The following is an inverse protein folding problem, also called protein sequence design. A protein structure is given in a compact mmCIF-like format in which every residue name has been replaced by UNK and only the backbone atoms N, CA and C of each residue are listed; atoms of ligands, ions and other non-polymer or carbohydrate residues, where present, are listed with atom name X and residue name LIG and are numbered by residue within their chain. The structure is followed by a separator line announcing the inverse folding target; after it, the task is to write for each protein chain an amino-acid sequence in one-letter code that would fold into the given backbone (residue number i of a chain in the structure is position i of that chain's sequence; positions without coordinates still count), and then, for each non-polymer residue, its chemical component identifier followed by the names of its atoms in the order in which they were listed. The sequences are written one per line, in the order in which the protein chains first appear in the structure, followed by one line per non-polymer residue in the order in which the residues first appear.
data_IF_764818122767
#
_entry.id   IF_764818122767
#
_cell.length_a   1.000
_cell.length_b   1.000
_cell.length_c   1.000
_cell.angle_alpha   90.00
_cell.angle_beta   90.00
_cell.angle_gamma   90.00
#
_symmetry.space_group_name_H-M   'P 1'
#
loop_
_entity.id
_entity.type
_entity.pdbx_description
1 polymer ?
#
# COMPACT_ATOMS: atom_id res chain seq x y z
N UNK A 1 30.73 -47.78 -70.29
CA UNK A 1 30.54 -46.51 -70.58
C UNK A 1 29.72 -45.39 -69.42
N UNK A 2 30.22 -44.61 -68.58
CA UNK A 2 29.30 -42.93 -68.17
C UNK A 2 28.11 -43.41 -67.56
N UNK A 3 27.62 -42.61 -66.81
CA UNK A 3 28.27 -41.74 -65.90
C UNK A 3 27.73 -41.98 -64.37
N UNK A 4 28.37 -41.85 -63.54
CA UNK A 4 27.79 -41.05 -62.05
C UNK A 4 26.90 -39.94 -62.30
N UNK A 5 26.19 -40.12 -60.97
CA UNK A 5 25.45 -38.73 -60.18
C UNK A 5 24.86 -38.68 -58.87
N UNK A 6 25.19 -39.62 -57.89
CA UNK A 6 25.40 -38.82 -56.12
C UNK A 6 24.62 -37.57 -55.96
N UNK A 7 23.26 -37.69 -55.52
CA UNK A 7 22.72 -37.44 -54.08
C UNK A 7 22.28 -38.21 -53.07
N UNK A 8 23.30 -38.49 -52.35
CA UNK A 8 22.91 -38.58 -50.79
C UNK A 8 23.04 -37.21 -50.34
N UNK A 9 21.53 -37.24 -49.64
CA UNK A 9 20.89 -36.00 -48.90
C UNK A 9 21.14 -36.12 -47.47
N UNK A 10 22.57 -35.84 -46.95
CA UNK A 10 23.01 -36.14 -45.54
C UNK A 10 21.75 -35.32 -44.91
N UNK A 11 20.83 -35.80 -44.38
CA UNK A 11 20.30 -35.36 -43.39
C UNK A 11 20.71 -35.26 -41.91
N UNK A 12 21.45 -33.99 -41.83
CA UNK A 12 22.09 -33.45 -40.55
C UNK A 12 21.24 -33.29 -39.55
N UNK A 13 21.28 -34.53 -38.84
CA UNK A 13 20.01 -34.40 -37.14
C UNK A 13 20.92 -33.21 -36.64
N UNK A 14 20.41 -32.13 -36.48
CA UNK A 14 21.32 -31.09 -35.79
C UNK A 14 20.24 -31.39 -34.32
N UNK A 15 21.31 -32.46 -33.76
CA UNK A 15 20.37 -32.95 -32.09
C UNK A 15 21.21 -31.91 -31.55
N UNK A 16 20.59 -31.11 -31.49
CA UNK A 16 20.56 -29.42 -30.47
C UNK A 16 20.80 -30.51 -29.17
N UNK A 17 21.80 -30.76 -28.29
CA UNK A 17 21.75 -30.84 -26.82
C UNK A 17 21.50 -29.73 -26.47
N UNK A 18 20.43 -29.24 -25.94
CA UNK A 18 19.91 -28.43 -25.08
C UNK A 18 20.77 -28.97 -23.55
N UNK A 19 21.83 -28.47 -23.14
CA UNK A 19 22.05 -28.99 -21.43
C UNK A 19 21.14 -28.02 -21.14
N UNK A 20 19.62 -28.75 -20.45
CA UNK A 20 19.06 -28.65 -19.69
C UNK A 20 19.90 -28.23 -18.51
N UNK A 21 20.75 -27.34 -18.25
CA UNK A 21 20.74 -27.40 -16.66
C UNK A 21 20.36 -27.57 -15.41
N UNK A 22 19.91 -28.73 -14.93
CA UNK A 22 19.39 -29.38 -13.90
C UNK A 22 19.81 -28.30 -12.73
N UNK A 23 18.02 -27.41 -12.67
CA UNK A 23 18.50 -26.63 -11.37
C UNK A 23 18.29 -27.37 -10.04
N UNK A 24 19.83 -27.84 -9.02
CA UNK A 24 19.84 -28.35 -7.79
C UNK A 24 19.59 -27.29 -6.71
N UNK A 25 18.29 -27.72 -6.09
CA UNK A 25 18.25 -27.04 -4.79
C UNK A 25 19.49 -27.05 -3.73
N UNK A 26 20.18 -25.94 -3.24
CA UNK A 26 21.21 -26.02 -2.65
C UNK A 26 20.89 -26.48 -1.40
N UNK A 27 20.45 -28.19 -1.37
CA UNK A 27 20.48 -29.19 0.17
C UNK A 27 21.10 -29.10 1.15
N UNK A 28 22.80 -28.81 0.44
CA UNK A 28 24.24 -28.81 1.46
C UNK A 28 23.90 -27.47 2.39
N UNK A 29 22.94 -26.91 1.67
CA UNK A 29 22.94 -25.37 2.61
C UNK A 29 22.73 -25.36 4.44
N UNK A 30 23.64 -25.11 5.03
CA UNK A 30 23.41 -24.99 6.39
C UNK A 30 24.26 -23.51 7.47
N UNK A 31 23.74 -23.46 8.11
CA UNK A 31 24.21 -22.19 9.27
C UNK A 31 24.66 -22.77 10.22
N UNK A 32 25.10 -22.59 10.98
CA UNK A 32 25.43 -22.62 11.90
C UNK A 32 26.28 -21.01 13.37
N UNK A 33 25.97 -21.55 14.36
CA UNK A 33 26.14 -20.52 15.35
C UNK A 33 27.31 -20.87 16.12
N UNK A 34 28.04 -19.84 16.77
CA UNK A 34 29.20 -20.19 17.42
C UNK A 34 28.41 -20.64 19.04
N UNK A 35 27.27 -19.95 19.35
CA UNK A 35 27.17 -19.95 20.48
C UNK A 35 25.23 -19.98 20.42
N UNK A 36 24.92 -20.66 21.25
CA UNK A 36 23.16 -20.45 21.59
C UNK A 36 22.73 -18.55 22.38
N UNK A 37 23.39 -17.99 22.65
CA UNK A 37 23.25 -17.30 23.33
C UNK A 37 23.96 -15.80 23.48
N UNK A 38 23.96 -14.62 22.91
CA UNK A 38 24.51 -13.47 22.63
C UNK A 38 24.30 -12.49 23.88
N UNK A 39 25.23 -11.38 24.16
CA UNK A 39 24.63 -10.45 24.99
C UNK A 39 24.11 -8.87 23.49
N UNK A 40 23.69 -7.73 24.03
CA UNK A 40 23.35 -6.89 23.37
C UNK A 40 24.44 -5.83 22.99
N UNK A 41 24.75 -5.65 21.62
CA UNK A 41 26.03 -5.33 21.45
C UNK A 41 26.86 -6.25 20.80
N UNK A 42 27.00 -7.70 21.50
CA UNK A 42 27.80 -8.59 20.90
C UNK A 42 28.04 -8.94 19.33
N UNK A 43 28.38 -9.21 18.37
CA UNK A 43 28.41 -9.57 17.22
C UNK A 43 28.38 -11.05 17.01
N UNK A 44 26.82 -11.41 16.66
CA UNK A 44 26.45 -12.48 16.85
C UNK A 44 27.09 -12.97 15.07
N UNK A 45 28.22 -14.04 14.94
CA UNK A 45 28.57 -14.92 13.53
C UNK A 45 27.92 -15.71 13.50
N UNK A 46 27.51 -16.29 12.02
CA UNK A 46 27.04 -17.22 11.15
C UNK A 46 27.91 -17.75 10.25
N UNK A 47 28.35 -18.89 10.12
CA UNK A 47 28.83 -19.86 9.53
C UNK A 47 28.05 -20.54 8.73
N UNK A 48 28.57 -19.93 7.44
CA UNK A 48 27.71 -20.74 6.12
C UNK A 48 27.99 -21.80 5.35
N UNK A 49 27.60 -22.76 5.48
CA UNK A 49 28.33 -24.41 4.51
C UNK A 49 27.39 -24.30 3.08
N UNK A 50 27.97 -25.25 2.75
CA UNK A 50 27.09 -25.29 1.10
C UNK A 50 27.44 -23.78 0.08
N UNK A 51 26.86 -24.19 -1.16
CA UNK A 51 26.89 -23.49 -1.92
C UNK A 51 25.83 -22.94 -2.88
N UNK A 52 25.29 -21.99 -2.04
CA UNK A 52 23.80 -21.21 -2.67
C UNK A 52 24.39 -20.17 -3.30
N UNK A 53 23.58 -19.75 -4.86
CA UNK A 53 23.83 -18.90 -5.70
C UNK A 53 23.43 -17.22 -4.56
N UNK A 54 22.43 -17.21 -4.67
CA UNK A 54 22.15 -16.08 -3.36
C UNK A 54 21.37 -16.52 -1.92
N UNK A 55 21.84 -15.01 -1.03
CA UNK A 55 21.52 -15.58 0.27
C UNK A 55 20.75 -14.14 0.79
N UNK A 56 19.42 -14.53 1.79
CA UNK A 56 18.87 -13.55 2.10
C UNK A 56 18.81 -13.78 3.35
N UNK A 57 18.70 -12.32 4.30
CA UNK A 57 18.82 -12.73 5.84
C UNK A 57 17.57 -11.84 5.97
N UNK A 58 16.84 -12.47 7.13
CA UNK A 58 15.66 -12.14 8.07
C UNK A 58 16.21 -12.66 9.91
N UNK A 59 16.36 -10.93 9.81
CA UNK A 59 17.48 -10.57 11.74
C UNK A 59 16.18 -11.03 12.15
N UNK A 60 14.59 -10.90 12.16
CA UNK A 60 14.17 -11.36 13.08
C UNK A 60 13.57 -9.93 14.09
N UNK A 61 13.99 -8.95 13.44
CA UNK A 61 13.84 -7.79 14.10
C UNK A 61 12.13 -7.72 13.70
N UNK A 62 11.72 -6.16 14.28
CA UNK A 62 11.08 -5.57 13.69
C UNK A 62 10.67 -4.96 12.14
N UNK A 63 9.57 -5.28 11.28
CA UNK A 63 9.84 -4.96 9.95
C UNK A 63 10.94 -6.44 8.66
N UNK A 64 11.87 -7.11 9.59
CA UNK A 64 12.68 -8.23 9.37
C UNK A 64 12.42 -9.39 9.62
N UNK A 65 10.87 -10.19 9.74
CA UNK A 65 10.19 -11.23 9.84
C UNK A 65 9.67 -12.11 8.81
N UNK A 66 10.41 -13.30 8.94
CA UNK A 66 10.16 -13.56 7.33
C UNK A 66 9.19 -14.43 7.05
N UNK A 67 8.24 -14.68 8.72
CA UNK A 67 7.12 -15.25 8.76
C UNK A 67 5.77 -13.76 7.92
N UNK A 68 6.62 -12.77 8.46
CA UNK A 68 5.20 -12.03 7.31
C UNK A 68 5.62 -11.05 6.07
N UNK A 69 7.15 -11.58 5.41
CA UNK A 69 6.92 -11.56 4.22
C UNK A 69 6.31 -11.49 2.63
N UNK A 70 4.80 -12.24 3.01
CA UNK A 70 3.71 -11.82 2.17
C UNK A 70 2.35 -11.24 3.18
N UNK A 71 3.15 -10.89 4.30
CA UNK A 71 1.85 -9.87 4.85
C UNK A 71 1.21 -8.76 4.36
N UNK A 72 0.71 -8.86 3.70
CA UNK A 72 -0.28 -7.47 3.47
C UNK A 72 -1.83 -6.80 3.91
N UNK A 73 -1.76 -7.59 4.88
CA UNK A 73 -3.36 -6.97 5.88
C UNK A 73 -2.76 -7.96 7.58
N UNK A 74 -3.41 -6.05 8.16
CA UNK A 74 -3.41 -6.59 9.87
C UNK A 74 -4.51 -5.80 10.03
N UNK A 75 -5.27 -6.59 10.96
CA UNK A 75 -6.38 -6.55 11.42
C UNK A 75 -6.62 -5.72 13.07
N UNK A 76 -7.64 -4.90 13.66
CA UNK A 76 -7.49 -4.69 14.55
C UNK A 76 -6.74 -2.94 14.61
N UNK A 77 -6.62 -2.44 13.46
CA UNK A 77 -6.19 -1.09 13.28
C UNK A 77 -7.12 0.11 13.27
N UNK A 78 -6.53 1.09 14.59
CA UNK A 78 -7.72 2.14 14.86
C UNK A 78 -7.36 3.26 13.36
N UNK A 79 -8.60 3.58 12.79
CA UNK A 79 -8.76 4.34 11.55
C UNK A 79 -9.01 5.94 11.39
N UNK A 80 -8.86 6.92 11.56
CA UNK A 80 -8.88 8.20 11.68
C UNK A 80 -8.68 8.84 10.73
N UNK A 81 -10.10 9.95 10.42
CA UNK A 81 -9.94 10.70 8.99
C UNK A 81 -10.21 12.05 10.04
N UNK A 82 -8.88 13.01 9.48
CA UNK A 82 -9.29 14.68 9.87
C UNK A 82 -9.11 15.30 8.13
N UNK A 83 -10.23 16.26 8.42
CA UNK A 83 -9.90 17.14 7.23
C UNK A 83 -10.00 18.48 7.47
N UNK A 84 -9.75 19.53 6.89
CA UNK A 84 -9.86 20.88 7.04
C UNK A 84 -10.79 21.15 5.91
N UNK A 85 -11.77 22.75 6.35
CA UNK A 85 -12.75 23.15 5.40
C UNK A 85 -13.05 24.89 5.79
N UNK A 86 -12.75 25.15 4.77
CA UNK A 86 -13.52 26.50 4.76
C UNK A 86 -14.86 27.12 3.73
N UNK A 87 -15.73 27.40 4.26
CA UNK A 87 -16.46 27.98 3.09
C UNK A 87 -16.22 29.39 3.02
N UNK A 88 -16.26 29.68 1.76
CA UNK A 88 -15.55 31.51 1.55
C UNK A 88 -16.83 31.90 0.41
N UNK A 89 -17.31 33.16 0.83
CA UNK A 89 -17.97 33.96 -0.06
C UNK A 89 -19.35 33.74 -0.09
N UNK A 90 -20.30 34.54 -0.35
CA UNK A 90 -21.69 34.10 -0.59
C UNK A 90 -22.01 34.42 1.10
N UNK A 91 -23.70 34.26 1.06
CA UNK A 91 -24.51 34.70 2.38
C UNK A 91 -23.86 34.10 3.34
N UNK A 92 -23.90 34.68 4.45
CA UNK A 92 -23.98 33.95 5.67
C UNK A 92 -25.42 33.93 6.34
N UNK A 93 -26.03 33.02 7.30
CA UNK A 93 -24.99 32.10 7.73
C UNK A 93 -24.41 30.43 6.58
N UNK A 94 -23.74 30.25 6.58
CA UNK A 94 -23.46 29.80 5.71
C UNK A 94 -24.08 28.31 6.04
N UNK A 95 -24.79 27.81 4.63
CA UNK A 95 -25.96 26.63 4.56
C UNK A 95 -24.68 25.43 3.84
N UNK A 96 -24.36 24.77 5.50
CA UNK A 96 -23.52 23.60 5.70
C UNK A 96 -24.29 22.13 4.77
N UNK A 97 -25.79 22.21 4.20
CA UNK A 97 -26.50 21.41 4.06
C UNK A 97 -26.00 20.78 2.92
N UNK A 98 -24.97 21.63 1.99
CA UNK A 98 -24.77 21.48 0.66
C UNK A 98 -23.91 20.54 0.44
N UNK A 99 -22.63 20.21 1.49
CA UNK A 99 -21.54 19.37 1.90
C UNK A 99 -21.67 17.94 2.39
N UNK A 100 -21.32 17.72 1.62
CA UNK A 100 -21.22 15.53 2.45
C UNK A 100 -20.19 15.26 2.39
N UNK A 101 -19.67 14.42 3.41
CA UNK A 101 -19.19 13.23 3.39
C UNK A 101 -19.71 11.98 3.96
N UNK A 102 -19.14 11.19 3.01
CA UNK A 102 -19.54 10.41 2.58
C UNK A 102 -18.60 9.07 2.03
N UNK A 103 -18.65 7.95 3.06
CA UNK A 103 -18.08 6.55 2.72
C UNK A 103 -18.54 5.26 1.90
N UNK A 104 -17.74 4.47 1.28
CA UNK A 104 -18.17 3.50 0.58
C UNK A 104 -17.18 2.10 0.88
N UNK A 105 -18.42 1.09 0.96
CA UNK A 105 -17.16 -0.55 1.26
C UNK A 105 -17.82 -1.45 0.48
N UNK A 106 -18.72 -1.01 -0.77
CA UNK A 106 -19.05 -1.90 -1.85
C UNK A 106 -18.44 -1.36 -3.00
N UNK A 107 -17.81 0.13 -3.45
CA UNK A 107 -17.65 0.56 -4.63
C UNK A 107 -16.46 -0.47 -5.09
N UNK A 108 -16.58 -1.02 -6.18
CA UNK A 108 -15.99 -1.60 -7.10
C UNK A 108 -15.38 -1.51 -7.55
N UNK A 109 -14.66 -0.09 -7.51
CA UNK A 109 -12.74 0.03 -7.93
C UNK A 109 -13.57 0.97 -9.66
N UNK A 110 -13.93 0.87 -10.36
CA UNK A 110 -14.39 1.57 -11.50
C UNK A 110 -14.60 2.57 -11.38
N UNK A 111 -13.91 3.79 -11.84
CA UNK A 111 -14.07 5.42 -11.48
C UNK A 111 -14.87 5.36 -12.67
N UNK A 112 -15.80 5.25 -13.19
CA UNK A 112 -16.88 5.96 -13.97
C UNK A 112 -18.11 6.12 -13.36
N UNK A 113 -18.61 6.94 -13.76
CA UNK A 113 -20.28 8.01 -13.25
C UNK A 113 -21.58 6.44 -12.83
N UNK A 114 -21.38 5.99 -13.49
CA UNK A 114 -22.19 4.90 -13.87
C UNK A 114 -21.93 4.04 -12.09
N UNK A 115 -20.47 3.65 -11.92
CA UNK A 115 -20.11 2.64 -11.13
C UNK A 115 -20.29 3.38 -9.73
N UNK A 116 -19.98 4.74 -9.82
CA UNK A 116 -19.52 5.61 -8.50
C UNK A 116 -21.15 5.63 -8.36
N UNK A 117 -22.53 5.81 -9.01
CA UNK A 117 -23.83 6.16 -8.35
C UNK A 117 -24.19 5.12 -8.23
N UNK A 118 -24.23 3.13 -8.28
CA UNK A 118 -24.80 1.94 -8.17
C UNK A 118 -23.83 1.76 -6.71
N UNK A 119 -23.21 2.86 -6.20
CA UNK A 119 -22.37 1.87 -5.15
C UNK A 119 -23.20 2.23 -4.12
N UNK A 120 -23.11 1.63 -2.99
CA UNK A 120 -23.87 2.16 -1.45
C UNK A 120 -22.55 2.91 -0.45
N UNK A 121 -23.31 4.53 -0.11
CA UNK A 121 -22.86 5.42 0.19
C UNK A 121 -23.38 5.85 1.49
N UNK A 122 -22.79 5.52 2.71
CA UNK A 122 -22.63 6.14 4.17
C UNK A 122 -22.57 7.38 4.58
N UNK A 123 -23.54 8.00 5.16
CA UNK A 123 -23.72 9.35 5.50
C UNK A 123 -22.96 9.35 6.43
N UNK A 124 -21.50 9.95 6.87
CA UNK A 124 -20.92 10.39 7.79
C UNK A 124 -20.57 12.00 8.03
N UNK A 125 -21.48 12.82 7.53
CA UNK A 125 -21.39 14.23 7.32
C UNK A 125 -21.87 14.88 9.34
N UNK A 126 -22.59 14.34 9.44
CA UNK A 126 -22.58 14.73 11.29
C UNK A 126 -21.66 14.07 12.23
N UNK A 127 -20.21 13.87 12.01
CA UNK A 127 -19.12 13.04 12.51
C UNK A 127 -18.69 14.05 12.50
N UNK A 128 -18.32 15.23 11.26
CA UNK A 128 -17.52 16.09 10.91
C UNK A 128 -17.68 17.67 11.60
N UNK A 129 -17.13 18.35 12.43
CA UNK A 129 -16.98 19.59 12.11
C UNK A 129 -16.80 20.77 10.60
N UNK A 130 -17.88 20.98 10.42
CA UNK A 130 -17.56 21.86 9.09
C UNK A 130 -17.74 23.59 9.06
N UNK A 131 -16.83 23.56 8.43
CA UNK A 131 -16.58 25.67 8.70
C UNK A 131 -18.09 26.19 8.66
N UNK A 132 -18.34 27.21 9.16
CA UNK A 132 -19.65 28.24 9.36
C UNK A 132 -18.88 29.27 9.00
N UNK A 133 -17.89 29.24 7.72
CA UNK A 133 -17.28 31.15 7.53
C UNK A 133 -15.43 30.94 8.03
N UNK A 134 -15.29 30.37 9.17
CA UNK A 134 -13.87 30.04 9.27
C UNK A 134 -12.97 29.51 8.34
N UNK A 135 -12.05 29.73 8.05
CA UNK A 135 -10.97 29.09 7.40
C UNK A 135 -10.12 27.61 8.40
N UNK A 136 -10.02 26.57 8.00
CA UNK A 136 -8.42 25.63 8.40
C UNK A 136 -10.05 25.10 9.50
N UNK A 137 -10.90 25.00 9.29
CA UNK A 137 -12.45 24.63 10.39
C UNK A 137 -11.83 22.51 10.60
N UNK A 138 -11.28 22.90 11.13
CA UNK A 138 -11.12 20.67 11.52
C UNK A 138 -12.17 20.41 11.47
N UNK A 139 -12.22 19.12 11.25
CA UNK A 139 -13.71 18.21 10.83
C UNK A 139 -13.40 17.42 12.33
N UNK A 140 -12.65 17.83 13.31
CA UNK A 140 -12.28 16.67 14.38
C UNK A 140 -11.77 15.24 13.76
N UNK A 141 -11.53 14.60 14.56
CA UNK A 141 -11.06 13.32 14.54
C UNK A 141 -12.01 12.04 14.20
N UNK A 142 -12.61 11.64 12.65
CA UNK A 142 -13.56 11.08 12.82
C UNK A 142 -13.43 9.65 12.73
N UNK A 143 -13.36 8.53 14.02
CA UNK A 143 -13.22 7.23 13.56
C UNK A 143 -13.89 6.46 12.53
N UNK A 144 -13.00 5.81 11.70
CA UNK A 144 -13.76 4.48 10.71
C UNK A 144 -13.38 3.29 10.80
N UNK A 145 -12.83 3.01 11.68
CA UNK A 145 -12.65 1.81 12.33
C UNK A 145 -13.22 1.00 12.40
N UNK A 146 -14.67 0.77 12.61
CA UNK A 146 -16.26 -0.10 12.27
C UNK A 146 -15.90 -0.73 10.34
N UNK A 147 -15.29 0.41 9.81
CA UNK A 147 -15.52 0.18 8.56
C UNK A 147 -14.35 -0.84 8.29
N UNK A 148 -13.03 -0.55 9.04
CA UNK A 148 -11.95 -1.63 8.78
C UNK A 148 -12.24 -2.77 9.37
N UNK A 149 -12.93 -2.62 10.29
CA UNK A 149 -13.23 -4.04 10.99
C UNK A 149 -13.73 -5.59 9.88
N UNK A 150 -14.36 -4.44 8.95
CA UNK A 150 -14.99 -5.22 7.59
C UNK A 150 -14.38 -5.75 6.84
N UNK A 151 -13.22 -5.70 6.67
CA UNK A 151 -12.11 -6.23 5.41
C UNK A 151 -12.40 -5.98 4.63
N UNK A 152 -12.63 -4.86 3.65
CA UNK A 152 -12.83 -4.34 2.84
C UNK A 152 -12.23 -3.72 2.46
N UNK A 153 -11.83 -2.81 1.16
CA UNK A 153 -11.33 -1.90 0.74
C UNK A 153 -12.36 -0.72 0.67
N UNK A 154 -12.14 0.82 1.21
CA UNK A 154 -12.90 1.78 1.18
C UNK A 154 -12.92 2.70 0.45
N UNK A 155 -13.82 3.87 -0.17
CA UNK A 155 -13.38 4.82 -0.42
C UNK A 155 -14.28 5.82 0.19
N UNK A 156 -13.77 7.07 0.48
CA UNK A 156 -13.87 8.21 0.53
C UNK A 156 -14.64 9.28 -0.48
N UNK A 157 -15.88 10.29 -0.32
CA UNK A 157 -16.16 10.81 -1.25
C UNK A 157 -16.86 12.38 -0.38
N UNK A 158 -16.29 13.64 -1.45
CA UNK A 158 -17.06 14.84 -0.18
C UNK A 158 -17.66 15.10 -2.07
N UNK A 159 -19.03 15.45 -1.43
CA UNK A 159 -19.96 15.18 -2.42
C UNK A 159 -20.82 17.24 -2.19
N UNK A 160 -20.80 18.09 -2.82
CA UNK A 160 -21.35 19.37 -3.06
C UNK A 160 -22.82 19.42 -3.89
N UNK A 161 -23.48 19.40 -3.13
CA UNK A 161 -24.97 19.04 -3.85
C UNK A 161 -25.93 20.46 -3.57
N UNK A 162 -26.17 21.20 -4.49
CA UNK A 162 -26.82 22.06 -3.82
C UNK A 162 -28.90 21.73 -4.49
N UNK A 163 -29.62 22.30 -3.27
CA UNK A 163 -30.59 22.54 -3.38
C UNK A 163 -31.70 23.32 -4.43
N UNK A 164 -30.97 24.76 -3.96
CA UNK A 164 -31.82 25.89 -4.64
C UNK A 164 -30.53 26.39 -5.97
N UNK A 165 -31.18 27.01 -6.58
CA UNK A 165 -30.13 28.07 -7.62
C UNK A 165 -29.82 29.25 -6.73
N UNK A 166 -28.64 29.85 -6.42
CA UNK A 166 -28.25 31.30 -5.93
C UNK A 166 -27.44 32.18 -6.58
N UNK A 167 -27.81 33.66 -7.12
CA UNK A 167 -26.44 34.52 -7.81
C UNK A 167 -25.40 33.91 -7.21
N UNK A 168 -24.59 34.01 -8.00
CA UNK A 168 -23.25 33.74 -7.62
C UNK A 168 -22.83 34.47 -6.34
N UNK A 169 -22.91 35.51 -6.15
CA UNK A 169 -22.57 36.72 -5.30
C UNK A 169 -23.15 35.80 -3.88
N UNK A 170 -23.65 35.63 -3.76
CA UNK A 170 -24.91 34.45 -2.79
C UNK A 170 -24.51 33.15 -2.37
N UNK A 171 -23.82 32.43 -3.36
CA UNK A 171 -23.30 31.07 -3.31
C UNK A 171 -21.95 30.75 -2.44
N UNK A 172 -22.06 30.27 -1.53
CA UNK A 172 -20.63 29.81 -0.93
C UNK A 172 -19.77 28.97 -1.60
N UNK A 173 -18.03 29.21 -1.63
CA UNK A 173 -17.54 27.70 -2.67
C UNK A 173 -17.14 27.34 -1.55
N UNK A 174 -16.90 26.26 -1.56
CA UNK A 174 -16.39 25.55 -0.68
C UNK A 174 -15.19 24.73 -0.68
N UNK A 175 -13.92 25.07 0.11
CA UNK A 175 -12.67 24.36 0.18
C UNK A 175 -12.53 23.10 1.24
N UNK A 176 -11.81 22.33 0.67
CA UNK A 176 -10.89 21.17 1.05
C UNK A 176 -9.41 21.56 1.76
N UNK A 177 -8.94 21.88 2.96
CA UNK A 177 -7.83 22.48 2.80
C UNK A 177 -6.53 21.32 3.58
N UNK A 178 -6.92 20.39 3.96
CA UNK A 178 -6.32 19.39 3.76
C UNK A 178 -7.10 17.95 3.99
N UNK A 179 -6.46 17.09 4.32
CA UNK A 179 -7.09 15.86 4.24
C UNK A 179 -6.13 14.29 4.49
N UNK A 180 -6.30 14.18 5.87
CA UNK A 180 -5.30 13.35 6.49
C UNK A 180 -6.29 11.82 7.09
N UNK A 181 -6.14 10.91 6.78
CA UNK A 181 -6.39 9.63 7.03
C UNK A 181 -5.40 8.80 7.47
N UNK A 182 -5.51 8.18 8.28
CA UNK A 182 -4.07 7.61 8.87
C UNK A 182 -4.74 5.93 9.62
N UNK A 183 -3.80 5.43 10.43
CA UNK A 183 -3.74 4.35 10.56
C UNK A 183 -3.02 3.99 11.62
N UNK A 184 -3.80 4.10 13.33
CA UNK A 184 -2.62 3.71 14.22
C UNK A 184 -2.73 1.91 14.54
N UNK A 185 -1.44 1.50 14.73
CA UNK A 185 -1.31 -0.23 15.09
C UNK A 185 -1.81 -0.42 16.28
N UNK A 186 -2.02 -1.63 16.77
CA UNK A 186 -1.90 -1.85 18.54
C UNK A 186 -0.94 -1.73 19.28
N UNK A 187 0.34 -1.22 18.88
CA UNK A 187 1.67 -0.77 19.61
C UNK A 187 1.24 1.32 19.49
N UNK A 188 0.51 1.93 18.93
CA UNK A 188 0.64 2.87 18.67
C UNK A 188 1.20 3.82 18.07
N UNK A 189 1.37 3.00 16.92
CA UNK A 189 2.29 3.96 15.96
C UNK A 189 1.61 3.95 14.98
N UNK A 190 1.59 5.24 14.15
CA UNK A 190 0.72 5.69 13.26
C UNK A 190 1.37 5.49 12.00
N UNK A 191 0.43 5.04 10.45
CA UNK A 191 0.98 5.25 9.14
C UNK A 191 -0.39 6.09 8.52
N UNK A 192 0.38 6.77 7.63
CA UNK A 192 -0.42 7.54 6.39
C UNK A 192 -0.96 6.71 5.27
N UNK A 193 -2.50 6.74 5.49
CA UNK A 193 -3.07 5.57 4.82
C UNK A 193 -3.11 6.80 3.63
N UNK A 194 -3.76 7.99 3.79
CA UNK A 194 -4.17 8.70 2.59
C UNK A 194 -3.96 10.46 2.58
N UNK A 195 -3.54 10.71 2.00
CA UNK A 195 -3.62 12.84 2.43
C UNK A 195 -3.78 13.07 1.45
N UNK A 196 -4.07 14.78 1.24
CA UNK A 196 -4.64 15.10 0.27
C UNK A 196 -3.89 15.31 -1.21
N UNK A 197 -2.40 14.90 -1.26
CA UNK A 197 -1.53 14.77 -2.55
C UNK A 197 -1.80 13.36 -3.04
N UNK A 198 -2.19 12.16 -2.13
CA UNK A 198 -1.98 10.92 -2.44
C UNK A 198 -3.22 9.75 -2.26
N UNK A 199 -4.40 10.72 -2.45
CA UNK A 199 -5.67 10.31 -2.18
C UNK A 199 -6.22 9.69 -3.35
N UNK A 200 -5.94 10.19 -4.08
CA UNK A 200 -6.06 9.76 -5.93
C UNK A 200 -7.86 10.33 -6.28
N UNK A 201 -7.65 11.79 -5.74
CA UNK A 201 -9.05 12.33 -5.92
C UNK A 201 -9.40 12.03 -7.76
N UNK A 202 -10.84 11.63 -7.97
CA UNK A 202 -11.33 11.40 -9.11
C UNK A 202 -12.75 12.47 -8.73
N UNK A 203 -13.47 13.53 -10.06
CA UNK A 203 -14.21 13.97 -10.43
C UNK A 203 -15.49 13.71 -10.52
N UNK A 204 -16.58 13.82 -10.48
CA UNK A 204 -17.69 13.23 -10.96
C UNK A 204 -18.83 14.17 -10.62
N UNK A 205 -19.53 14.55 -11.99
CA UNK A 205 -20.53 15.74 -12.50
C UNK A 205 -22.07 14.67 -12.36
N UNK A 206 -22.96 14.59 -11.65
CA UNK A 206 -24.31 14.09 -11.70
C UNK A 206 -25.21 14.93 -12.18
N UNK A 207 -25.47 15.89 -11.83
CA UNK A 207 -26.18 17.05 -11.89
C UNK A 207 -25.78 18.54 -12.31
N UNK A 208 -26.41 19.48 -13.52
CA UNK A 208 -25.28 20.98 -13.29
C UNK A 208 -24.60 20.95 -14.84
N UNK A 209 -23.83 21.77 -14.92
CA UNK A 209 -23.07 21.97 -15.96
C UNK A 209 -21.64 21.10 -15.67
N UNK A 210 -21.07 20.77 -16.53
CA UNK A 210 -20.11 19.84 -16.79
C UNK A 210 -18.52 19.99 -16.00
N UNK A 211 -18.98 21.47 -15.21
CA UNK A 211 -17.88 21.90 -14.13
C UNK A 211 -17.46 21.27 -12.62
N UNK A 212 -16.39 20.80 -12.69
CA UNK A 212 -16.47 19.59 -11.61
C UNK A 212 -15.22 20.05 -10.15
N UNK A 213 -15.33 19.30 -9.36
CA UNK A 213 -13.64 20.19 -8.25
C UNK A 213 -12.81 20.70 -8.84
N UNK A 214 -12.00 21.75 -8.77
CA UNK A 214 -10.43 22.02 -8.86
C UNK A 214 -9.73 21.21 -7.91
N UNK A 215 -8.97 19.97 -8.50
CA UNK A 215 -8.12 19.15 -7.50
C UNK A 215 -6.91 19.60 -7.91
N UNK A 216 -6.21 19.92 -6.35
CA UNK A 216 -4.87 20.19 -6.29
C UNK A 216 -3.90 18.97 -5.14
N UNK A 217 -2.72 19.19 -5.08
CA UNK A 217 -2.00 18.23 -4.08
C UNK A 217 -2.32 19.07 -2.69
N UNK A 218 -2.92 20.48 -2.89
CA UNK A 218 -2.67 21.33 -1.78
C UNK A 218 -3.93 21.46 -0.84
N UNK A 219 -4.97 20.90 -2.16
CA UNK A 219 -6.40 21.22 -1.56
C UNK A 219 -7.74 21.01 -2.87
N UNK A 220 -8.81 21.07 -2.34
CA UNK A 220 -10.10 20.53 -3.31
C UNK A 220 -11.16 21.90 -3.54
N UNK A 221 -11.51 22.39 -4.48
CA UNK A 221 -12.25 23.43 -4.30
C UNK A 221 -13.70 23.27 -5.21
N UNK A 222 -15.26 23.74 -4.67
CA UNK A 222 -16.12 23.47 -5.42
C UNK A 222 -15.82 24.36 -6.34
N UNK A 223 -16.89 24.23 -7.67
CA UNK A 223 -16.82 25.68 -8.18
C UNK A 223 -18.25 26.35 -7.82
N UNK A 224 -18.88 27.81 -7.73
CA UNK A 224 -20.26 27.87 -8.22
C UNK A 224 -20.53 28.33 -9.07
N UNK A 225 -21.82 28.47 -9.03
CA UNK A 225 -23.02 28.41 -10.28
C UNK A 225 -23.82 28.56 -10.04
N UNK A 226 -24.46 29.23 -10.79
CA UNK A 226 -25.74 30.27 -10.55
C UNK A 226 -26.93 30.38 -11.14
N UNK A 227 -26.95 28.86 -12.68
CA UNK A 227 -27.83 29.32 -13.73
C UNK A 227 -28.86 27.46 -13.50
N UNK A 228 -27.60 26.71 -12.53
CA UNK A 228 -28.43 25.43 -12.82
C UNK A 228 -27.51 24.93 -11.13
N UNK A 229 -28.61 23.47 -10.69
CA UNK A 229 -28.11 22.98 -9.61
C UNK A 229 -27.05 22.03 -9.56
N UNK A 230 -25.99 21.82 -8.58
CA UNK A 230 -24.84 21.02 -8.46
C UNK A 230 -24.98 19.99 -7.53
N UNK A 231 -24.29 18.52 -8.17
CA UNK A 231 -24.61 17.41 -7.74
C UNK A 231 -23.05 16.44 -8.16
N UNK A 232 -22.01 17.11 -7.56
CA UNK A 232 -20.19 17.02 -7.98
C UNK A 232 -19.81 16.22 -6.74
N UNK A 233 -19.05 15.46 -7.27
CA UNK A 233 -18.52 14.41 -6.24
C UNK A 233 -17.03 14.34 -6.38
N UNK A 234 -16.45 14.53 -5.60
CA UNK A 234 -14.67 14.08 -5.16
C UNK A 234 -14.54 12.67 -4.79
N UNK A 235 -13.92 11.53 -5.37
CA UNK A 235 -13.86 10.30 -4.64
C UNK A 235 -12.59 10.11 -4.47
N UNK A 236 -11.78 9.74 -3.53
CA UNK A 236 -10.56 8.72 -3.22
C UNK A 236 -10.47 8.10 -4.42
N UNK A 237 -9.18 7.38 -4.70
CA UNK A 237 -8.88 6.23 -4.66
C UNK A 237 -9.37 4.88 -3.87
N UNK A 238 -9.49 4.12 -3.80
CA UNK A 238 -9.83 2.52 -3.09
C UNK A 238 -8.25 2.99 -2.18
N UNK A 239 -8.76 2.40 -0.74
CA UNK A 239 -7.94 2.62 0.38
C UNK A 239 -8.11 1.23 1.08
N UNK A 240 -7.51 0.25 1.25
CA UNK A 240 -7.73 -0.83 1.98
C UNK A 240 -7.57 -0.55 3.81
N UNK A 241 -7.68 -0.33 4.74
CA UNK A 241 -8.00 0.02 5.72
C UNK A 241 -6.43 -0.84 6.68
N UNK A 242 -6.59 -1.96 6.45
CA UNK A 242 -5.54 -3.03 7.12
C UNK A 242 -4.72 -3.12 6.41
N UNK A 243 -4.34 -2.92 5.21
CA UNK A 243 -3.06 -2.72 3.94
C UNK A 243 -1.76 -2.38 5.35
N UNK A 244 -0.60 -3.43 5.30
CA UNK A 244 0.36 -3.88 6.01
C UNK A 244 1.53 -3.78 4.74
N UNK A 245 2.90 -3.24 5.01
CA UNK A 245 3.82 -3.37 4.23
C UNK A 245 4.16 -4.71 4.41
N UNK A 246 4.72 -6.22 3.69
CA UNK A 246 5.74 -7.09 3.74
C UNK A 246 7.03 -6.70 4.18
N UNK A 247 6.87 -7.57 5.62
CA UNK A 247 8.80 -7.25 5.78
C UNK A 247 9.50 -7.99 5.31
N UNK A 248 11.06 -7.47 5.17
CA UNK A 248 11.78 -7.64 4.04
C UNK A 248 13.26 -8.06 4.47
N UNK A 249 13.90 -8.71 3.81
CA UNK A 249 15.17 -9.53 3.82
C UNK A 249 16.53 -8.73 3.52
N UNK A 250 16.97 -8.66 4.11
CA UNK A 250 18.74 -8.23 3.68
C UNK A 250 19.31 -9.34 2.55
N UNK A 251 19.47 -9.05 1.25
CA UNK A 251 20.27 -9.67 0.42
C UNK A 251 21.76 -9.80 0.66
N UNK A 252 22.29 -10.60 1.20
CA UNK A 252 23.96 -10.74 1.99
C UNK A 252 24.67 -11.24 0.76
N UNK A 253 24.45 -12.16 -0.14
CA UNK A 253 24.80 -12.92 -1.30
C UNK A 253 24.34 -12.74 -3.13
N UNK A 254 24.89 -12.60 -3.36
CA UNK A 254 24.99 -12.70 -4.91
C UNK A 254 25.67 -13.89 -5.28
N UNK A 255 25.34 -14.08 -6.96
CA UNK A 255 26.23 -15.55 -7.11
C UNK A 255 27.68 -15.11 -7.61
N UNK A 256 28.35 -13.88 -7.71
CA UNK A 256 29.47 -13.30 -8.17
C UNK A 256 30.24 -13.90 -6.60
N UNK A 257 29.78 -13.76 -5.45
CA UNK A 257 29.87 -13.93 -4.32
C UNK A 257 30.24 -15.05 -3.47
N UNK A 258 31.69 -15.27 -2.91
CA UNK A 258 31.62 -16.72 -1.95
C UNK A 258 31.15 -15.97 -0.52
N UNK A 259 30.22 -16.28 0.36
CA UNK A 259 29.94 -16.08 1.39
C UNK A 259 30.15 -16.98 2.67
N UNK A 260 31.20 -17.15 3.43
CA UNK A 260 31.09 -18.42 3.97
C UNK A 260 31.20 -18.36 5.51
N UNK A 261 30.75 -15.89 6.61
CA UNK A 261 30.36 -16.07 7.29
C UNK A 261 29.72 -14.70 7.25
N UNK A 262 29.05 -14.56 7.94
CA UNK A 262 28.06 -13.42 8.20
C UNK A 262 27.51 -13.32 9.38
N UNK A 263 28.03 -11.63 9.80
CA UNK A 263 27.93 -11.25 11.04
C UNK A 263 26.78 -9.57 11.76
N UNK A 264 25.60 -10.02 13.03
CA UNK A 264 25.26 -9.40 13.01
C UNK A 264 25.28 -8.51 14.45
N UNK A 265 24.24 -7.65 14.67
CA UNK A 265 24.75 -7.27 16.49
C UNK A 265 23.53 -6.64 16.55
N UNK A 266 22.82 -6.84 17.78
CA UNK A 266 21.50 -6.80 18.29
C UNK A 266 21.52 -5.64 19.15
N UNK A 267 20.81 -4.42 18.95
CA UNK A 267 21.16 -3.55 20.11
C UNK A 267 19.90 -4.01 21.30
N UNK A 268 18.66 -4.63 21.08
CA UNK A 268 17.49 -5.03 21.83
C UNK A 268 17.87 -6.63 22.57
N UNK A 269 17.59 -6.31 23.62
CA UNK A 269 17.26 -7.93 24.32
C UNK A 269 15.72 -8.38 23.82
N UNK A 270 16.23 -9.94 23.65
CA UNK A 270 14.76 -10.81 23.13
C UNK A 270 15.00 -11.90 22.46
N UNK A 271 14.12 -12.57 22.55
CA UNK A 271 14.54 -13.61 20.95
C UNK A 271 13.90 -13.42 19.85
N UNK A 272 14.77 -13.97 19.11
CA UNK A 272 14.89 -13.43 17.58
C UNK A 272 14.21 -14.85 16.62
N UNK A 273 13.71 -15.45 15.85
CA UNK A 273 13.54 -16.03 14.90
C UNK A 273 14.31 -15.55 13.68
N UNK A 274 15.47 -16.32 13.20
CA UNK A 274 16.27 -15.31 12.30
C UNK A 274 15.97 -16.24 11.11
N UNK A 275 16.18 -16.00 10.07
CA UNK A 275 16.10 -16.57 8.63
C UNK A 275 17.08 -16.34 7.75
N UNK A 276 17.67 -17.57 7.68
CA UNK A 276 18.18 -17.48 6.00
C UNK A 276 17.10 -18.16 4.99
N UNK A 277 17.34 -17.56 3.56
CA UNK A 277 17.16 -18.30 1.99
C UNK A 277 17.70 -18.00 1.22
N UNK A 278 18.25 -19.11 1.57
CA UNK A 278 19.38 -19.85 0.21
C UNK A 278 18.40 -19.74 -1.23
N UNK A 279 19.10 -19.59 -2.01
CA UNK A 279 18.23 -19.51 -3.61
C UNK A 279 19.22 -20.22 -4.26
N UNK A 280 19.13 -21.05 -5.61
CA UNK A 280 19.41 -21.13 -6.70
C UNK A 280 18.76 -21.06 -7.96
N UNK A 281 19.18 -20.35 -9.08
CA UNK A 281 18.03 -20.00 -10.01
C UNK A 281 18.68 -19.78 -11.36
N UNK A 282 17.64 -20.42 -12.50
CA UNK A 282 18.08 -20.24 -13.98
C UNK A 282 17.33 -19.31 -14.47
N UNK A 283 17.14 -19.36 -15.91
CA UNK A 283 16.47 -18.54 -16.98
C UNK A 283 14.40 -18.97 -16.49
N UNK A 284 14.74 -20.53 -16.38
CA UNK A 284 13.41 -21.07 -16.13
C UNK A 284 12.64 -21.06 -14.60
N UNK A 285 13.51 -21.34 -13.78
CA UNK A 285 13.62 -22.18 -12.41
C UNK A 285 13.92 -21.01 -11.17
N UNK A 286 13.66 -21.35 -10.00
CA UNK A 286 14.29 -21.27 -8.65
C UNK A 286 13.67 -22.21 -8.08
N UNK A 287 15.00 -22.56 -7.09
CA UNK A 287 14.85 -23.47 -5.91
C UNK A 287 15.32 -23.11 -4.88
N UNK A 288 14.90 -23.05 -3.72
CA UNK A 288 15.03 -22.49 -2.57
C UNK A 288 14.84 -23.44 -1.02
N UNK A 289 15.72 -23.12 -0.42
CA UNK A 289 15.88 -23.75 1.48
C UNK A 289 15.50 -22.71 2.43
N UNK A 290 15.15 -23.00 3.07
CA UNK A 290 14.52 -22.06 3.96
C UNK A 290 15.37 -22.43 5.50
N UNK A 291 16.37 -21.97 6.38
CA UNK A 291 17.04 -22.23 7.51
C UNK A 291 16.41 -21.27 8.65
N UNK A 292 15.52 -21.54 9.42
CA UNK A 292 15.24 -20.70 10.62
C UNK A 292 16.10 -21.16 11.79
N UNK A 293 16.49 -20.11 12.68
CA UNK A 293 17.23 -20.34 14.14
C UNK A 293 16.83 -19.20 14.57
N UNK A 294 16.45 -20.33 16.26
CA UNK A 294 16.24 -19.37 17.32
C UNK A 294 17.17 -18.53 18.54
N UNK A 295 17.63 -17.53 18.12
CA UNK A 295 18.32 -16.64 18.84
C UNK A 295 18.20 -15.85 20.14
N UNK A 296 18.62 -15.85 21.02
CA UNK A 296 18.40 -14.94 22.37
C UNK A 296 19.74 -14.67 22.70
N UNK A 297 18.76 -13.44 23.17
CA UNK A 297 19.67 -11.91 22.95
C UNK A 297 19.52 -11.47 24.41
N UNK A 298 20.16 -11.95 25.58
CA UNK A 298 20.32 -10.97 26.69
C UNK A 298 20.89 -9.87 26.96
N UNK A 299 20.57 -9.35 28.02
CA UNK A 299 21.38 -8.07 28.72
C UNK A 299 23.26 -7.72 27.98
#
# INVERSE_FOLDING_TARGET
MKKLLIAAGVLFFMASCQKTYELTAPDDFSVELEKASYKVGESVRFTIKGKPEHLVFWSGEAGRKYEFRTRTAIEGNAISLNFKTFAQFGLTPIDQSVIKLYISTDFNGKYDATNVKAATWEDLTSKAVLSSGLDQTSSGNIDLSSFAARNKSMALALVYKTSVIKPEAQQNRWVIRSFDLKSTNQQGEESVLANMANAGWTAFNFSGPATNWSITSAQLLTVRNSTELDDDWVVTRQFNPNSTTPDVGEPIKNISQKLTEYSRVYTKAGVYKITFVASNANLERSATVVKEIELNITQ
#
